data_IF_246326246343
#
_entry.id   IF_246326246343
#
_cell.length_a   1.000
_cell.length_b   1.000
_cell.length_c   1.000
_cell.angle_alpha   90.00
_cell.angle_beta   90.00
_cell.angle_gamma   90.00
#
_symmetry.space_group_name_H-M   'P 1'
#
loop_
_entity.id
_entity.type
_entity.pdbx_description
1 polymer ?
#
# COMPACT_ATOMS: atom_id res chain seq x y z
N UNK A 1 -43.03 11.65 -6.80
CA UNK A 1 -42.00 10.88 -7.35
C UNK A 1 -41.36 9.25 -6.93
N UNK A 2 -41.63 8.71 -8.01
CA UNK A 2 -41.06 7.03 -8.06
C UNK A 2 -39.78 7.17 -8.02
N UNK A 3 -39.22 6.44 -6.76
CA UNK A 3 -37.85 6.35 -7.28
C UNK A 3 -37.09 5.28 -8.00
N UNK A 4 -37.55 4.19 -8.27
CA UNK A 4 -37.53 3.18 -9.20
C UNK A 4 -37.52 3.62 -10.23
N UNK A 5 -38.47 4.61 -11.22
CA UNK A 5 -38.34 5.27 -12.08
C UNK A 5 -37.62 5.62 -12.75
N UNK A 6 -36.97 6.96 -11.63
CA UNK A 6 -36.05 7.78 -11.75
C UNK A 6 -34.70 7.12 -11.91
N UNK A 7 -34.64 5.86 -11.36
CA UNK A 7 -32.95 4.82 -11.58
C UNK A 7 -33.16 4.21 -12.61
N UNK A 8 -34.21 3.43 -13.15
CA UNK A 8 -34.37 3.56 -14.97
C UNK A 8 -34.41 4.26 -15.87
N UNK A 9 -34.79 6.03 -15.79
CA UNK A 9 -34.51 6.90 -16.43
C UNK A 9 -33.32 6.77 -16.88
N UNK A 10 -32.23 6.58 -16.34
CA UNK A 10 -30.80 6.44 -16.62
C UNK A 10 -30.23 8.02 -16.35
N UNK A 11 -30.69 8.51 -15.59
CA UNK A 11 -29.71 9.58 -14.89
C UNK A 11 -28.54 9.56 -14.13
N UNK A 12 -28.41 8.91 -13.63
CA UNK A 12 -27.23 8.48 -12.66
C UNK A 12 -26.07 7.99 -13.60
N UNK A 13 -26.29 7.27 -14.96
CA UNK A 13 -25.18 7.32 -16.20
C UNK A 13 -25.12 8.50 -16.55
N UNK A 14 -26.10 9.21 -17.31
CA UNK A 14 -25.25 10.54 -17.93
C UNK A 14 -25.02 11.07 -16.48
N UNK A 15 -25.34 11.65 -15.26
CA UNK A 15 -24.68 12.49 -14.16
C UNK A 15 -23.34 11.89 -14.26
N UNK A 16 -22.64 10.33 -14.47
CA UNK A 16 -21.67 9.93 -13.83
C UNK A 16 -20.55 10.14 -15.34
N UNK A 17 -21.32 10.34 -16.04
CA UNK A 17 -20.66 10.46 -17.99
C UNK A 17 -20.57 12.10 -17.79
N UNK A 18 -20.63 12.76 -16.94
CA UNK A 18 -20.44 14.36 -17.89
C UNK A 18 -21.79 14.95 -18.28
N UNK A 19 -22.64 14.13 -18.60
CA UNK A 19 -23.79 14.20 -19.65
C UNK A 19 -25.23 15.09 -18.94
N UNK A 20 -25.12 15.03 -17.48
CA UNK A 20 -26.40 15.45 -17.22
C UNK A 20 -26.15 16.82 -17.03
N UNK A 21 -27.32 17.62 -17.01
CA UNK A 21 -27.75 19.34 -16.79
C UNK A 21 -27.38 19.80 -15.50
N UNK A 22 -27.15 20.74 -15.23
CA UNK A 22 -26.96 21.39 -14.20
C UNK A 22 -28.12 21.05 -12.98
N UNK A 23 -29.50 21.31 -13.73
CA UNK A 23 -30.50 20.97 -12.86
C UNK A 23 -30.94 19.48 -12.28
N UNK A 24 -30.44 18.87 -13.49
CA UNK A 24 -30.73 17.53 -12.64
C UNK A 24 -29.41 16.78 -12.14
N UNK A 25 -28.10 17.30 -11.84
CA UNK A 25 -26.79 17.42 -11.30
C UNK A 25 -27.87 17.85 -9.40
N UNK A 26 -28.32 18.55 -9.58
CA UNK A 26 -28.69 19.36 -8.25
C UNK A 26 -29.80 18.58 -7.99
N UNK A 27 -30.72 18.52 -8.56
CA UNK A 27 -31.69 17.47 -8.29
C UNK A 27 -31.30 16.16 -7.52
N UNK A 28 -30.07 15.26 -8.41
CA UNK A 28 -29.36 13.89 -7.80
C UNK A 28 -28.82 14.16 -6.35
N UNK A 29 -28.51 15.70 -6.41
CA UNK A 29 -27.38 15.64 -5.32
C UNK A 29 -28.74 15.24 -4.07
N UNK A 30 -29.68 16.61 -4.17
CA UNK A 30 -30.72 16.64 -3.15
C UNK A 30 -31.34 15.54 -3.34
N UNK A 31 -31.92 14.15 -3.40
CA UNK A 31 -32.44 13.19 -3.65
C UNK A 31 -31.16 12.34 -2.88
N UNK A 32 -30.16 12.22 -3.72
CA UNK A 32 -28.73 11.17 -2.47
C UNK A 32 -28.72 11.42 -1.17
N UNK A 33 -29.37 12.91 -0.86
CA UNK A 33 -29.43 12.86 0.65
C UNK A 33 -30.71 12.50 1.23
N UNK A 34 -32.21 12.26 0.69
CA UNK A 34 -32.93 11.47 1.47
C UNK A 34 -33.30 10.45 1.31
N UNK A 35 -32.39 9.69 -0.10
CA UNK A 35 -32.15 8.63 -0.79
C UNK A 35 -31.32 7.79 -0.46
N UNK A 36 -31.07 7.17 0.39
CA UNK A 36 -29.39 6.18 0.43
C UNK A 36 -29.71 5.31 -0.60
N UNK A 37 -30.62 4.24 -1.49
CA UNK A 37 -30.90 4.07 -2.08
C UNK A 37 -30.13 4.31 -3.78
N UNK A 38 -29.83 5.55 -4.32
CA UNK A 38 -29.87 6.61 -5.58
C UNK A 38 -27.89 6.00 -4.94
N UNK A 39 -27.53 6.07 -3.77
CA UNK A 39 -26.12 5.99 -3.28
C UNK A 39 -25.59 4.62 -4.32
N UNK A 40 -26.31 3.72 -3.32
CA UNK A 40 -25.93 2.26 -3.93
C UNK A 40 -26.37 1.71 -5.29
N UNK A 41 -27.24 2.39 -6.24
CA UNK A 41 -27.65 2.38 -7.64
C UNK A 41 -25.88 3.46 -7.85
N UNK A 42 -25.47 4.70 -7.80
CA UNK A 42 -24.31 5.30 -8.46
C UNK A 42 -23.25 4.48 -8.48
N UNK A 43 -22.92 3.95 -7.03
CA UNK A 43 -21.54 2.99 -6.80
C UNK A 43 -21.82 1.54 -7.74
N UNK A 44 -22.92 1.10 -7.84
CA UNK A 44 -22.99 -0.21 -8.95
C UNK A 44 -22.76 0.64 -10.43
N UNK A 45 -23.46 1.17 -11.14
CA UNK A 45 -23.35 1.81 -12.10
C UNK A 45 -21.83 2.30 -12.45
N UNK A 46 -21.08 2.91 -11.44
CA UNK A 46 -19.64 3.31 -11.55
C UNK A 46 -18.58 2.10 -11.57
N UNK A 47 -19.00 1.02 -10.82
CA UNK A 47 -18.07 -0.50 -10.87
C UNK A 47 -18.48 -0.67 -12.64
N UNK A 48 -19.73 -0.89 -12.90
CA UNK A 48 -20.02 -1.26 -14.22
C UNK A 48 -19.19 -0.70 -15.41
N UNK A 49 -18.95 0.95 -15.26
CA UNK A 49 -18.39 1.93 -15.81
C UNK A 49 -17.23 1.53 -15.96
N UNK A 50 -16.60 1.71 -14.61
CA UNK A 50 -15.25 0.91 -14.50
C UNK A 50 -14.74 0.07 -14.97
N UNK A 51 -15.39 -1.29 -15.20
CA UNK A 51 -15.55 -2.64 -15.68
C UNK A 51 -15.06 -2.62 -17.16
N UNK A 52 -15.98 -1.97 -17.76
CA UNK A 52 -16.38 -1.41 -19.15
C UNK A 52 -14.95 -0.96 -19.74
N UNK A 53 -14.99 0.27 -19.18
CA UNK A 53 -13.33 1.24 -19.62
C UNK A 53 -12.24 0.49 -19.33
N UNK A 54 -12.01 -0.59 -18.60
CA UNK A 54 -10.73 -1.18 -18.07
C UNK A 54 -11.25 -2.18 -18.77
N UNK A 55 -11.76 -3.13 -19.59
CA UNK A 55 -11.90 -3.97 -20.53
C UNK A 55 -11.06 -3.27 -22.24
N UNK A 56 -11.54 -2.19 -22.81
CA UNK A 56 -11.22 -1.36 -23.80
C UNK A 56 -9.87 -0.74 -23.76
N UNK A 57 -9.15 -0.67 -22.16
CA UNK A 57 -7.76 0.80 -21.67
C UNK A 57 -7.25 0.26 -22.65
N UNK A 58 -6.68 1.59 -23.13
CA UNK A 58 -5.39 1.94 -24.08
C UNK A 58 -4.20 1.83 -23.33
N UNK A 59 -2.70 1.23 -23.33
CA UNK A 59 -1.50 1.60 -22.34
C UNK A 59 -1.35 2.75 -23.04
N UNK A 60 -1.24 3.57 -21.82
CA UNK A 60 -0.56 5.21 -22.19
C UNK A 60 0.78 5.17 -22.30
N UNK A 61 1.41 6.30 -23.11
CA UNK A 61 2.70 6.24 -22.75
C UNK A 61 3.60 6.03 -21.84
N UNK A 62 4.90 5.45 -21.94
CA UNK A 62 5.64 5.39 -20.96
C UNK A 62 5.95 6.56 -19.85
N UNK A 63 6.16 8.03 -20.90
CA UNK A 63 6.72 8.97 -20.55
C UNK A 63 5.83 9.67 -19.72
N UNK A 64 4.63 9.37 -19.46
CA UNK A 64 3.35 10.48 -18.58
C UNK A 64 3.85 9.89 -17.23
N UNK A 65 3.62 8.57 -17.20
CA UNK A 65 4.13 8.09 -15.47
C UNK A 65 5.28 8.91 -14.96
N UNK A 66 6.41 8.89 -15.75
CA UNK A 66 7.35 9.88 -14.82
C UNK A 66 7.20 10.85 -14.73
N UNK A 67 6.31 11.58 -15.69
CA UNK A 67 5.74 12.92 -15.94
C UNK A 67 5.20 13.59 -14.32
N UNK A 68 4.24 12.63 -14.65
CA UNK A 68 3.22 12.70 -13.20
C UNK A 68 3.87 12.63 -11.79
N UNK A 69 4.59 11.22 -11.57
CA UNK A 69 5.53 10.77 -10.34
C UNK A 69 6.42 12.26 -10.37
N UNK A 70 7.25 12.77 -11.20
CA UNK A 70 8.17 14.02 -10.84
C UNK A 70 7.41 15.02 -10.65
N UNK A 71 6.14 15.22 -10.86
CA UNK A 71 4.71 16.88 -10.90
C UNK A 71 4.50 16.57 -9.14
N UNK A 72 4.57 15.44 -8.73
CA UNK A 72 3.94 14.87 -7.51
C UNK A 72 4.83 14.71 -6.63
N UNK A 73 5.94 14.69 -7.01
CA UNK A 73 7.68 15.03 -5.84
C UNK A 73 8.40 16.05 -5.84
N UNK A 74 7.63 17.29 -6.56
CA UNK A 74 8.34 18.69 -6.22
C UNK A 74 7.19 19.40 -4.89
N UNK A 75 8.18 19.48 -4.18
CA UNK A 75 7.35 19.93 -3.73
C UNK A 75 6.91 21.28 -3.63
N UNK A 76 5.41 21.22 -3.65
CA UNK A 76 4.68 22.72 -3.99
C UNK A 76 5.49 23.49 -3.90
N UNK A 77 6.52 23.86 -4.48
CA UNK A 77 7.06 25.54 -4.09
C UNK A 77 5.82 26.83 -4.38
N UNK A 78 5.16 26.94 -3.19
CA UNK A 78 4.29 27.87 -3.12
C UNK A 78 5.21 29.19 -3.94
N UNK A 79 4.98 29.38 -5.01
CA UNK A 79 5.61 30.39 -5.81
C UNK A 79 4.54 31.43 -4.95
N UNK A 80 5.08 31.95 -3.81
CA UNK A 80 4.29 33.48 -3.22
C UNK A 80 4.06 34.36 -3.95
N UNK A 81 2.76 33.83 -5.10
CA UNK A 81 2.41 35.28 -5.97
C UNK A 81 2.58 36.14 -5.30
N UNK A 82 3.36 36.95 -5.92
CA UNK A 82 4.19 38.38 -5.52
C UNK A 82 2.29 39.40 -5.20
N UNK A 83 1.62 39.31 -4.47
CA UNK A 83 0.61 40.49 -3.96
C UNK A 83 1.23 41.72 -3.79
N UNK A 84 1.19 42.45 -4.92
CA UNK A 84 1.32 43.86 -4.73
C UNK A 84 1.00 44.21 -2.95
N UNK A 85 1.50 44.85 -2.05
CA UNK A 85 1.57 45.52 -1.10
C UNK A 85 0.04 45.82 -0.94
N UNK A 86 -0.73 44.74 -0.11
CA UNK A 86 -1.82 45.07 0.41
C UNK A 86 -1.36 45.18 1.67
N UNK A 87 -1.19 46.71 2.61
CA UNK A 87 -1.76 46.81 3.94
C UNK A 87 -3.04 46.79 4.01
N UNK A 88 -3.19 45.98 5.07
CA UNK A 88 -4.25 46.24 5.69
C UNK A 88 -4.14 45.62 7.28
N UNK A 89 -4.42 46.44 7.87
CA UNK A 89 -4.06 46.38 9.25
C UNK A 89 -5.79 45.89 9.69
N UNK A 90 -6.07 44.65 10.38
CA UNK A 90 -6.94 43.87 10.85
C UNK A 90 -7.05 42.49 11.04
N UNK A 91 -6.64 42.36 12.05
CA UNK A 91 -7.53 40.80 13.08
C UNK A 91 -7.34 39.66 12.00
N UNK A 92 -6.67 39.26 10.81
CA UNK A 92 -6.66 37.94 10.36
C UNK A 92 -6.08 36.71 10.98
N UNK A 93 -6.41 35.77 11.70
CA UNK A 93 -5.66 34.53 12.59
C UNK A 93 -5.82 34.02 11.58
N UNK A 94 -4.62 33.83 10.48
CA UNK A 94 -4.18 32.59 9.72
C UNK A 94 -3.62 31.54 10.72
N UNK A 95 -4.08 30.53 11.14
CA UNK A 95 -3.86 29.84 11.94
C UNK A 95 -2.24 28.94 11.11
N UNK A 96 -1.05 28.90 11.42
CA UNK A 96 -0.34 28.60 10.77
C UNK A 96 -0.24 26.84 11.12
N UNK A 97 -0.57 25.83 10.02
CA UNK A 97 -0.28 24.63 9.76
C UNK A 97 0.97 24.61 9.16
N UNK A 98 1.59 24.41 10.51
CA UNK A 98 2.95 23.88 10.71
C UNK A 98 2.55 22.00 10.36
N UNK A 99 3.64 21.95 9.11
CA UNK A 99 2.85 20.36 8.42
C UNK A 99 3.85 19.31 10.05
N UNK A 100 3.42 19.65 10.53
CA UNK A 100 4.34 18.76 12.11
C UNK A 100 4.58 17.05 12.16
N UNK A 101 4.38 16.99 10.93
CA UNK A 101 4.62 15.38 10.45
C UNK A 101 5.81 15.10 9.75
N UNK A 102 7.09 15.02 10.17
CA UNK A 102 7.97 14.63 9.72
C UNK A 102 8.48 13.09 10.24
N UNK A 103 7.51 12.20 10.36
CA UNK A 103 8.02 10.81 10.68
C UNK A 103 8.81 10.34 9.50
N UNK A 104 10.16 10.94 9.27
CA UNK A 104 11.30 10.50 9.20
C UNK A 104 11.38 9.25 10.01
N UNK A 105 11.12 7.77 10.09
CA UNK A 105 11.76 7.01 10.92
C UNK A 105 12.83 6.62 10.25
N UNK A 106 13.91 7.06 10.41
CA UNK A 106 15.48 7.14 9.79
C UNK A 106 15.69 6.32 10.80
N UNK A 107 15.65 4.56 10.41
CA UNK A 107 16.07 3.02 10.73
C UNK A 107 17.37 3.63 10.96
N UNK A 108 18.30 3.94 11.75
CA UNK A 108 19.16 3.91 12.03
C UNK A 108 20.05 2.61 11.91
N UNK A 109 20.99 2.67 10.48
CA UNK A 109 22.00 1.70 10.29
C UNK A 109 22.34 0.53 10.77
N UNK A 110 22.78 0.58 12.41
CA UNK A 110 22.98 0.19 13.40
C UNK A 110 22.59 -1.54 13.55
N UNK A 111 20.72 -1.32 13.38
CA UNK A 111 19.60 -2.15 13.86
C UNK A 111 19.85 -3.17 12.47
N UNK A 112 20.39 -3.05 11.07
CA UNK A 112 20.82 -3.64 10.37
C UNK A 112 22.24 -4.88 10.47
N UNK A 113 23.41 -3.79 11.30
CA UNK A 113 24.27 -4.75 11.64
C UNK A 113 24.09 -5.41 12.27
N UNK A 114 22.88 -5.21 13.54
CA UNK A 114 22.53 -5.96 14.79
C UNK A 114 21.86 -7.28 14.18
N UNK A 115 21.12 -7.14 13.26
CA UNK A 115 20.64 -8.31 12.65
C UNK A 115 21.67 -9.17 12.21
N UNK A 116 22.11 -9.02 11.37
CA UNK A 116 23.54 -9.59 11.03
C UNK A 116 24.67 -10.19 11.64
N UNK A 117 24.44 -10.16 13.08
CA UNK A 117 25.98 -10.47 13.58
C UNK A 117 24.83 -11.49 14.49
N UNK A 118 23.66 -11.80 14.69
CA UNK A 118 22.62 -12.53 14.76
C UNK A 118 22.63 -13.59 14.11
N UNK A 119 22.29 -13.65 13.26
CA UNK A 119 22.63 -14.36 12.18
C UNK A 119 23.78 -15.01 11.63
N UNK A 120 25.04 -14.40 12.03
CA UNK A 120 25.84 -15.31 11.93
C UNK A 120 26.71 -15.86 13.52
N UNK A 121 26.28 -15.35 14.83
CA UNK A 121 26.47 -16.14 16.23
C UNK A 121 25.50 -17.54 16.05
N UNK A 122 24.27 -17.34 15.49
CA UNK A 122 23.16 -18.85 15.24
C UNK A 122 24.24 -19.65 14.31
N UNK A 123 24.62 -18.91 13.08
CA UNK A 123 25.62 -20.28 11.97
C UNK A 123 26.55 -20.61 12.82
N UNK A 124 27.30 -19.84 13.67
CA UNK A 124 28.36 -20.45 14.22
C UNK A 124 28.00 -21.87 15.28
N UNK A 125 26.97 -21.51 16.51
CA UNK A 125 26.44 -22.16 17.19
C UNK A 125 25.47 -23.23 16.65
N UNK A 126 25.49 -23.54 15.53
CA UNK A 126 24.46 -24.80 14.69
C UNK A 126 25.88 -25.62 14.30
N UNK A 127 26.92 -24.81 13.38
CA UNK A 127 28.24 -25.46 13.10
C UNK A 127 29.21 -26.27 14.22
N UNK A 128 28.94 -25.56 14.87
CA UNK A 128 29.70 -26.22 16.56
C UNK A 128 28.91 -27.35 17.41
N UNK A 129 27.60 -26.92 17.15
CA UNK A 129 26.70 -28.51 17.65
C UNK A 129 26.90 -29.34 16.53
N UNK A 130 26.05 -29.38 15.38
CA UNK A 130 26.70 -30.10 14.45
C UNK A 130 28.37 -31.37 14.11
N UNK A 131 28.98 -30.38 14.76
CA UNK A 131 30.33 -30.84 14.71
C UNK A 131 30.77 -31.84 16.00
N UNK A 132 30.38 -31.16 17.43
CA UNK A 132 30.36 -32.25 17.93
C UNK A 132 29.18 -33.44 18.08
N UNK A 133 28.16 -33.41 17.74
CA UNK A 133 27.33 -34.42 17.55
C UNK A 133 27.90 -35.66 16.24
N UNK A 134 28.30 -35.14 15.81
CA UNK A 134 29.71 -35.93 14.76
C UNK A 134 30.73 -36.33 15.39
N UNK A 135 31.58 -36.13 16.16
CA UNK A 135 32.66 -36.44 16.90
C UNK A 135 32.05 -37.18 17.68
N UNK A 136 30.93 -37.45 18.55
CA UNK A 136 30.47 -37.99 19.63
C UNK A 136 29.71 -39.29 18.96
N UNK A 137 29.14 -39.58 17.68
CA UNK A 137 28.91 -40.22 16.57
C UNK A 137 30.33 -41.24 16.62
N UNK A 138 31.08 -40.84 16.38
CA UNK A 138 32.71 -41.54 15.75
C UNK A 138 33.41 -42.39 16.82
N UNK A 139 32.77 -41.46 18.28
CA UNK A 139 33.20 -42.37 19.60
C UNK A 139 32.20 -43.59 20.23
N UNK A 140 31.16 -43.51 19.44
CA UNK A 140 30.56 -44.47 19.76
C UNK A 140 30.40 -45.56 18.98
N UNK A 141 30.85 -45.61 17.61
CA UNK A 141 30.87 -46.47 16.70
C UNK A 141 32.52 -47.26 16.84
N UNK A 142 33.55 -46.85 17.72
CA UNK A 142 34.84 -46.96 18.03
C UNK A 142 34.17 -47.67 19.04
N UNK A 143 33.85 -47.21 19.91
CA UNK A 143 33.00 -48.34 21.58
C UNK A 143 31.95 -49.43 20.75
N UNK A 144 31.61 -49.31 19.77
CA UNK A 144 30.56 -50.69 19.49
C UNK A 144 31.47 -51.60 18.78
N UNK A 145 32.13 -51.44 18.29
CA UNK A 145 33.38 -52.15 17.32
C UNK A 145 33.85 -52.96 18.45
N UNK A 146 34.49 -52.24 19.25
CA UNK A 146 35.06 -53.03 20.63
C UNK A 146 34.76 -53.74 21.82
N UNK A 147 33.07 -53.42 21.87
CA UNK A 147 32.55 -54.88 22.04
C UNK A 147 31.59 -55.70 21.97
N UNK A 148 31.38 -55.40 20.56
CA UNK A 148 30.57 -56.90 19.92
C UNK A 148 31.96 -57.40 19.43
N UNK A 149 32.41 -59.08 20.20
CA UNK A 149 32.74 -59.80 19.44
C UNK A 149 32.21 -60.80 18.42
N UNK A 150 32.41 -60.56 16.94
CA UNK A 150 32.05 -61.21 16.05
C UNK A 150 31.80 -62.58 15.95
N UNK A 151 30.36 -63.11 15.67
CA UNK A 151 30.21 -64.38 16.11
C UNK A 151 31.01 -65.60 15.75
N UNK A 152 31.69 -66.34 16.13
CA UNK A 152 32.58 -67.90 15.50
C UNK A 152 32.31 -67.91 14.81
N UNK A 153 33.23 -67.64 13.45
CA UNK A 153 32.87 -68.37 11.97
C UNK A 153 32.43 -70.33 12.27
N UNK A 154 31.01 -70.24 11.90
CA UNK A 154 30.68 -72.03 11.50
C UNK A 154 31.36 -72.52 10.55
N UNK A 155 32.27 -72.88 11.11
CA UNK A 155 32.70 -73.98 9.70
C UNK A 155 32.43 -75.91 9.93
#
# INVERSE_FOLDING_TARGET
MNIKEYIDSGIIERYLLGLATPEQEAELQYLREIYPVLRREAEAVELRLETMVFEEAVKPPPAIKTRVMDEIREPYSHESYNGRNYTNNNNDTYIHLNPGWKRQITVSVWWRCAFIAMCVALMALAATTLYLHNQVQRLQDVIIHHNYPSPPATR
#
